data_IF_886682179194
#
_entry.id   IF_886682179194
#
_cell.length_a   1.000
_cell.length_b   1.000
_cell.length_c   1.000
_cell.angle_alpha   90.00
_cell.angle_beta   90.00
_cell.angle_gamma   90.00
#
_symmetry.space_group_name_H-M   'P 1'
#
loop_
_entity.id
_entity.type
_entity.pdbx_description
1 polymer ?
#
# COMPACT_ATOMS: atom_id res chain seq x y z
N UNK A 1 4.08 1.67 -1.05
CA UNK A 1 4.87 0.76 -0.02
C UNK A 1 4.96 1.48 1.21
N UNK A 2 4.77 0.59 1.81
CA UNK A 2 5.41 1.06 3.45
C UNK A 2 6.24 0.52 4.43
N UNK A 3 7.31 1.01 4.88
CA UNK A 3 8.56 0.51 5.68
C UNK A 3 7.51 -0.14 6.83
N UNK A 4 7.58 -1.10 7.32
CA UNK A 4 6.57 -2.38 8.25
C UNK A 4 7.59 -1.88 9.68
N UNK A 5 8.98 -1.66 9.71
CA UNK A 5 9.16 -1.35 11.09
C UNK A 5 9.09 -0.01 11.45
N UNK A 6 8.67 0.92 10.66
CA UNK A 6 8.07 2.19 11.34
C UNK A 6 6.75 1.95 11.93
N UNK A 7 6.91 2.58 13.31
CA UNK A 7 5.52 2.62 14.11
C UNK A 7 4.83 3.09 13.46
N UNK A 8 4.36 4.25 12.73
CA UNK A 8 3.96 5.38 12.24
C UNK A 8 2.62 4.38 11.29
N UNK A 9 3.34 3.28 10.87
CA UNK A 9 2.31 2.24 9.53
C UNK A 9 1.65 1.01 10.81
N UNK A 10 0.68 1.65 11.29
CA UNK A 10 0.05 0.34 12.00
C UNK A 10 -1.15 0.23 11.08
N UNK A 11 -1.63 -0.98 10.84
CA UNK A 11 -2.63 -1.59 10.06
C UNK A 11 -3.70 -0.64 9.52
N UNK A 12 -4.88 -0.07 10.78
CA UNK A 12 -5.59 1.03 10.17
C UNK A 12 -5.08 2.43 9.50
N UNK A 13 -3.84 2.70 9.71
CA UNK A 13 -3.26 3.96 9.26
C UNK A 13 -3.00 3.42 7.50
N UNK A 14 -2.24 2.44 7.50
CA UNK A 14 -2.42 2.30 6.25
C UNK A 14 -3.21 1.96 5.07
N UNK A 15 -4.42 1.24 5.82
CA UNK A 15 -5.79 0.89 5.50
C UNK A 15 -6.32 2.45 5.46
N UNK A 16 -6.19 3.32 5.90
CA UNK A 16 -6.92 4.52 5.62
C UNK A 16 -6.38 5.21 4.71
N UNK A 17 -4.80 5.25 4.52
CA UNK A 17 -3.86 6.00 3.76
C UNK A 17 -4.57 4.98 1.98
N UNK A 18 -4.65 4.34 2.03
CA UNK A 18 -5.23 3.42 1.30
C UNK A 18 -6.61 3.95 0.16
N UNK A 19 -7.73 3.92 1.22
CA UNK A 19 -8.97 4.72 1.07
C UNK A 19 -8.85 5.98 0.87
N UNK A 20 -7.87 6.82 1.51
CA UNK A 20 -7.74 8.16 0.99
C UNK A 20 -7.47 8.82 -0.05
N UNK A 21 -7.23 7.60 -1.01
CA UNK A 21 -6.51 8.23 -2.32
C UNK A 21 -7.32 7.82 -3.45
N UNK A 22 -8.00 8.89 -4.75
CA UNK A 22 -8.42 8.41 -5.58
C UNK A 22 -7.66 7.15 -6.65
N UNK A 23 -8.75 6.10 -6.92
CA UNK A 23 -8.42 5.00 -7.71
C UNK A 23 -8.28 5.05 -9.29
N UNK A 24 -7.37 5.51 -10.00
CA UNK A 24 -7.90 5.63 -11.66
C UNK A 24 -8.80 4.14 -11.87
N UNK A 25 -9.85 4.36 -12.36
CA UNK A 25 -10.92 3.25 -13.28
C UNK A 25 -10.17 2.55 -14.36
N UNK A 26 -11.01 1.39 -14.82
CA UNK A 26 -10.34 0.77 -16.05
C UNK A 26 -9.48 -0.15 -15.72
N UNK A 27 -8.72 -0.67 -16.81
CA UNK A 27 -8.04 -1.74 -16.90
C UNK A 27 -6.37 -1.59 -16.55
N UNK A 28 -5.75 -0.23 -16.29
CA UNK A 28 -4.99 -0.50 -15.73
C UNK A 28 -4.64 -0.43 -14.09
N UNK A 29 -6.19 -0.38 -13.58
CA UNK A 29 -5.72 -0.36 -12.21
C UNK A 29 -5.78 -1.44 -11.64
N UNK A 30 -4.62 -1.21 -10.56
CA UNK A 30 -3.81 -2.35 -10.02
C UNK A 30 -4.64 -3.04 -8.33
N UNK A 31 -5.13 -3.45 -8.34
CA UNK A 31 -6.07 -3.96 -7.05
C UNK A 31 -5.34 -5.01 -5.88
N UNK A 32 -3.91 -5.97 -6.61
CA UNK A 32 -3.02 -6.37 -6.26
C UNK A 32 -1.97 -6.60 -6.75
N UNK A 33 -1.14 -7.29 -5.87
CA UNK A 33 0.62 -6.95 -6.83
C UNK A 33 0.40 -8.77 -7.56
N UNK A 34 -0.68 -8.91 -8.28
CA UNK A 34 -0.63 -9.71 -9.57
C UNK A 34 -1.79 -9.26 -10.87
N UNK A 35 -0.76 -9.19 -12.01
CA UNK A 35 -1.66 -8.77 -13.01
C UNK A 35 -3.04 -9.28 -13.15
N UNK A 36 -4.06 -8.54 -14.06
CA UNK A 36 -5.00 -9.21 -14.24
C UNK A 36 -5.27 -10.20 -15.21
N UNK A 37 -3.89 -9.75 -15.98
CA UNK A 37 -3.35 -11.50 -16.71
C UNK A 37 -3.28 -12.48 -16.42
N UNK A 38 -2.78 -12.32 -15.51
CA UNK A 38 -2.64 -13.49 -14.62
C UNK A 38 -3.53 -15.03 -14.54
N UNK A 39 -3.27 -16.33 -14.70
CA UNK A 39 -4.17 -17.40 -14.39
C UNK A 39 -4.98 -17.34 -13.04
N UNK A 40 -3.94 -16.22 -12.01
CA UNK A 40 -4.07 -16.43 -10.33
C UNK A 40 -4.86 -15.34 -9.86
N UNK A 41 -4.96 -14.08 -10.68
CA UNK A 41 -5.91 -13.29 -10.70
C UNK A 41 -6.85 -13.28 -9.99
N UNK A 42 -6.81 -12.83 -8.47
CA UNK A 42 -7.86 -12.89 -7.42
C UNK A 42 -8.80 -11.17 -7.81
N UNK A 43 -10.35 -11.36 -8.79
CA UNK A 43 -11.08 -10.37 -9.15
C UNK A 43 -11.56 -9.66 -8.07
N UNK A 44 -11.88 -10.79 -6.70
CA UNK A 44 -12.80 -10.49 -5.28
C UNK A 44 -11.74 -10.08 -4.17
N UNK A 45 -10.36 -9.97 -4.39
CA UNK A 45 -9.60 -8.55 -3.42
C UNK A 45 -10.46 -7.45 -3.37
N UNK A 46 -10.31 -7.03 -2.19
CA UNK A 46 -10.78 -5.99 -1.47
C UNK A 46 -10.23 -4.95 -2.35
N UNK A 47 -10.97 -3.71 -2.82
CA UNK A 47 -10.70 -2.77 -4.07
C UNK A 47 -10.07 -1.52 -3.55
N UNK A 48 -10.37 -1.06 -1.92
CA UNK A 48 -9.87 0.05 -1.67
C UNK A 48 -10.01 1.68 -2.49
N UNK A 49 -11.31 1.54 -2.98
CA UNK A 49 -12.05 2.29 -4.11
C UNK A 49 -11.63 3.46 -2.56
N UNK A 50 -12.23 4.57 -3.25
CA UNK A 50 -11.62 5.89 -2.33
C UNK A 50 -12.95 6.61 -1.77
N UNK A 51 -12.95 6.35 -0.02
CA UNK A 51 -13.56 6.73 0.97
C UNK A 51 -12.65 7.06 1.95
N UNK A 52 -12.84 8.82 1.62
CA UNK A 52 -12.33 9.44 2.98
C UNK A 52 -13.15 9.63 4.13
N UNK A 53 -14.67 9.63 4.48
CA UNK A 53 -15.27 9.10 5.52
C UNK A 53 -14.57 8.04 6.67
N UNK A 54 -14.43 6.80 5.96
CA UNK A 54 -13.89 5.28 6.28
C UNK A 54 -12.12 6.14 6.24
N UNK A 55 -11.58 6.37 5.90
CA UNK A 55 -10.11 6.60 5.58
C UNK A 55 -10.06 7.74 7.45
N UNK A 56 -10.93 8.53 7.31
CA UNK A 56 -11.25 9.00 8.68
C UNK A 56 -11.80 8.80 9.90
N UNK A 57 -12.19 7.60 9.80
CA UNK A 57 -12.77 6.46 11.25
C UNK A 57 -11.50 5.62 11.55
N UNK A 58 -10.95 5.23 10.32
CA UNK A 58 -9.70 4.25 10.57
C UNK A 58 -8.48 4.96 11.09
N UNK A 59 -7.82 6.01 10.70
CA UNK A 59 -7.36 7.33 11.60
C UNK A 59 -7.61 7.31 13.01
N UNK A 60 -8.69 7.63 13.43
CA UNK A 60 -9.53 7.85 14.88
C UNK A 60 -9.53 6.67 15.62
N UNK A 61 -9.53 5.96 14.98
CA UNK A 61 -9.02 4.30 15.81
C UNK A 61 -7.52 4.40 15.81
N UNK A 62 -6.86 4.81 15.36
CA UNK A 62 -4.68 4.71 15.78
C UNK A 62 -4.57 6.29 16.38
N UNK A 63 -4.53 6.37 17.71
CA UNK A 63 -4.59 7.62 18.07
C UNK A 63 -3.21 8.00 18.34
N UNK A 64 -2.77 9.14 17.59
CA UNK A 64 -1.17 9.32 17.56
C UNK A 64 -0.81 10.42 18.46
N UNK A 65 0.62 10.09 19.42
CA UNK A 65 0.99 10.56 20.56
C UNK A 65 1.95 11.88 20.05
N UNK A 66 1.93 12.04 18.59
CA UNK A 66 2.93 13.02 18.19
C UNK A 66 2.04 13.43 17.27
N UNK A 67 2.44 14.54 16.12
CA UNK A 67 2.08 15.01 14.94
C UNK A 67 2.87 13.58 13.98
N UNK A 68 1.87 13.51 12.99
CA UNK A 68 2.41 12.20 12.38
C UNK A 68 3.17 13.20 10.97
N UNK A 69 4.43 12.81 10.75
CA UNK A 69 4.67 13.59 9.70
C UNK A 69 6.00 12.24 8.37
N UNK A 70 5.09 12.29 7.23
CA UNK A 70 5.41 10.81 6.61
C UNK A 70 6.52 11.57 5.62
N UNK A 71 7.47 10.69 5.48
CA UNK A 71 8.22 11.14 4.36
C UNK A 71 7.54 10.22 3.15
N UNK A 72 7.19 11.09 2.00
CA UNK A 72 7.31 9.54 0.73
C UNK A 72 8.29 10.11 0.22
N UNK A 73 9.41 9.10 -0.44
CA UNK A 73 10.01 8.85 -1.38
C UNK A 73 9.71 7.93 -2.45
N UNK A 74 9.96 8.87 -3.74
CA UNK A 74 9.80 9.07 -5.33
C UNK A 74 11.25 8.99 -6.39
N UNK A 75 10.74 8.77 -7.13
CA UNK A 75 11.51 8.39 -8.32
C UNK A 75 11.12 9.87 -9.22
N UNK A 76 11.99 10.30 -9.91
CA UNK A 76 11.04 11.56 -11.11
C UNK A 76 10.28 11.44 -12.03
N UNK A 77 10.03 9.61 -12.52
CA UNK A 77 8.89 9.48 -13.24
C UNK A 77 8.15 8.88 -12.17
N UNK A 78 7.63 9.15 -10.97
CA UNK A 78 6.50 9.02 -9.78
C UNK A 78 6.44 10.11 -9.63
N UNK A 79 6.90 11.76 -9.62
CA UNK A 79 6.82 12.75 -9.34
C UNK A 79 5.57 13.13 -8.62
N UNK A 80 5.07 13.58 -10.51
CA UNK A 80 3.28 14.32 -9.83
C UNK A 80 2.35 12.83 -9.36
N UNK A 81 2.45 11.60 -9.17
CA UNK A 81 1.70 10.58 -8.43
C UNK A 81 2.14 10.75 -7.43
N UNK A 82 3.04 11.10 -6.84
CA UNK A 82 3.64 11.30 -5.18
C UNK A 82 3.06 12.90 -4.81
N UNK A 83 3.09 13.72 -5.33
CA UNK A 83 2.15 15.22 -5.50
C UNK A 83 0.93 14.86 -4.81
N UNK A 84 0.76 14.33 -6.29
CA UNK A 84 -0.89 13.83 -5.84
C UNK A 84 -1.63 13.10 -4.41
N UNK A 85 -0.57 11.48 -3.76
CA UNK A 85 -0.70 10.95 -2.64
C UNK A 85 -0.55 11.78 -1.90
N UNK A 86 0.72 12.91 -1.37
CA UNK A 86 0.32 13.91 -0.85
C UNK A 86 -0.41 14.95 -0.63
N UNK A 87 -1.20 15.81 -1.42
CA UNK A 87 -2.26 16.05 -1.10
C UNK A 87 -3.63 15.40 -0.49
N UNK A 88 -3.79 14.33 -0.96
CA UNK A 88 -4.80 14.01 -0.81
C UNK A 88 -4.81 12.88 0.69
N UNK A 89 -3.36 12.67 1.38
CA UNK A 89 -2.99 12.27 2.58
C UNK A 89 -3.47 13.32 3.57
N UNK A 90 -2.65 15.06 3.41
CA UNK A 90 -2.70 15.72 3.74
C UNK A 90 -4.36 16.26 4.31
N UNK A 91 -5.28 16.48 3.54
CA UNK A 91 -6.48 16.64 3.27
C UNK A 91 -7.37 15.56 4.16
N UNK A 92 -6.98 13.89 4.03
CA UNK A 92 -7.96 13.36 5.18
C UNK A 92 -7.23 13.05 6.39
N UNK A 93 -5.93 13.63 6.28
CA UNK A 93 -5.55 14.45 7.82
C UNK A 93 -5.74 15.19 8.63
N UNK A 94 -6.09 16.26 7.44
CA UNK A 94 -7.03 17.95 8.11
C UNK A 94 -8.70 17.17 8.86
N UNK A 95 -9.04 16.77 7.94
CA UNK A 95 -10.77 15.88 7.71
C UNK A 95 -10.63 15.03 9.49
N UNK A 96 -9.69 14.39 9.61
CA UNK A 96 -9.43 13.41 10.91
C UNK A 96 -9.22 14.38 12.13
N UNK A 97 -8.39 15.42 11.91
CA UNK A 97 -8.24 16.86 12.32
C UNK A 97 -9.39 16.81 13.46
N UNK A 98 -10.20 17.42 12.84
CA UNK A 98 -11.68 18.18 12.20
C UNK A 98 -12.39 17.34 12.73
N UNK A 99 -13.04 15.96 12.46
CA UNK A 99 -13.49 14.86 13.11
C UNK A 99 -13.25 14.78 14.51
N UNK A 100 -11.74 14.64 15.10
CA UNK A 100 -11.63 14.59 16.45
C UNK A 100 -11.65 15.85 17.40
N UNK A 101 -11.96 17.13 16.82
CA UNK A 101 -12.31 18.26 17.38
C UNK A 101 -13.73 18.45 17.56
N UNK A 102 -14.24 17.65 16.90
CA UNK A 102 -16.16 17.51 16.86
C UNK A 102 -16.30 16.43 18.10
N UNK A 103 -15.39 15.72 18.61
CA UNK A 103 -16.01 14.88 19.07
C UNK A 103 -15.05 14.93 20.66
N UNK A 104 -16.41 15.08 21.39
CA UNK A 104 -15.95 15.71 22.75
C UNK A 104 -15.57 14.80 23.79
N UNK A 105 -15.33 14.03 23.79
CA UNK A 105 -14.73 12.52 24.07
C UNK A 105 -13.37 12.71 23.74
N UNK A 106 -12.79 12.82 22.14
CA UNK A 106 -11.77 12.74 22.05
C UNK A 106 -10.51 13.47 22.36
N UNK A 107 -11.08 15.05 22.03
CA UNK A 107 -10.60 16.34 22.01
C UNK A 107 -10.31 16.31 23.60
N UNK A 108 -10.78 15.61 24.77
CA UNK A 108 -9.87 15.65 26.03
C UNK A 108 -9.03 15.06 26.39
N UNK A 109 -8.76 13.49 25.58
CA UNK A 109 -7.71 12.70 25.81
C UNK A 109 -6.41 13.23 24.95
N UNK A 110 -6.48 13.63 23.51
CA UNK A 110 -5.80 13.77 22.75
C UNK A 110 -5.51 15.05 21.78
N UNK A 111 -4.29 16.03 21.26
CA UNK A 111 -4.15 16.67 20.95
C UNK A 111 -4.76 16.61 19.47
N UNK A 112 -6.02 16.53 18.87
CA UNK A 112 -6.27 16.50 17.85
C UNK A 112 -5.38 17.16 16.29
N UNK A 113 -5.01 18.09 16.65
CA UNK A 113 -3.82 18.17 15.78
C UNK A 113 -3.14 17.47 15.05
N UNK A 114 -2.75 16.66 16.03
CA UNK A 114 -1.67 15.27 15.67
C UNK A 114 -1.65 14.98 14.74
N UNK A 115 -3.39 14.00 14.40
CA UNK A 115 -4.29 14.24 13.34
C UNK A 115 -3.69 14.50 11.95
N UNK A 116 -3.41 15.50 12.32
CA UNK A 116 -3.08 16.49 10.65
C UNK A 116 -1.74 15.98 10.15
N UNK A 117 -2.16 15.01 9.01
CA UNK A 117 -0.74 14.58 8.38
C UNK A 117 0.21 15.90 7.60
N UNK A 118 1.23 15.76 7.73
CA UNK A 118 2.27 16.04 7.01
C UNK A 118 2.98 15.00 6.13
N UNK A 119 3.25 15.78 5.07
CA UNK A 119 3.88 15.05 4.15
C UNK A 119 5.05 15.80 3.18
N UNK A 120 6.23 15.18 3.61
CA UNK A 120 7.62 15.54 2.51
C UNK A 120 7.78 14.69 1.62
N UNK A 121 8.29 15.39 0.66
CA UNK A 121 8.59 14.85 -0.72
C UNK A 121 10.13 14.58 -1.02
N UNK A 122 10.52 13.34 -0.83
CA UNK A 122 11.50 13.07 -1.51
C UNK A 122 12.35 12.16 -2.46
N UNK A 123 12.27 13.08 -3.87
CA UNK A 123 12.33 12.91 -4.83
C UNK A 123 13.76 12.36 -5.71
N UNK A 124 14.27 11.17 -5.57
CA UNK A 124 15.49 10.58 -6.45
C UNK A 124 15.78 10.01 -7.63
N UNK A 125 16.33 9.91 -7.97
CA UNK A 125 16.97 8.85 -9.27
C UNK A 125 17.11 7.86 -9.18
N UNK A 126 17.52 7.41 -7.79
CA UNK A 126 17.90 5.91 -7.10
C UNK A 126 17.52 5.95 -5.87
N UNK A 127 16.27 5.52 -5.53
CA UNK A 127 15.33 5.05 -4.34
C UNK A 127 15.98 4.27 -3.00
N UNK A 128 16.88 4.81 -2.12
CA UNK A 128 16.86 4.21 -1.37
C UNK A 128 16.40 3.12 -0.33
N UNK A 129 15.63 1.75 -1.07
CA UNK A 129 15.55 0.74 -0.56
C UNK A 129 15.43 0.25 0.93
N UNK A 130 16.65 0.80 1.74
CA UNK A 130 17.20 0.74 3.27
C UNK A 130 16.53 1.65 3.93
N UNK A 131 16.25 3.17 2.99
CA UNK A 131 15.93 4.23 4.55
C UNK A 131 14.61 4.92 3.87
N UNK A 132 13.56 4.54 4.37
CA UNK A 132 12.64 4.98 3.74
C UNK A 132 11.30 5.39 4.77
N UNK A 133 10.63 5.53 4.52
CA UNK A 133 9.04 5.46 5.33
C UNK A 133 8.29 4.57 4.26
N UNK A 134 7.86 5.63 3.55
CA UNK A 134 6.50 5.58 2.36
C UNK A 134 7.32 5.98 1.23
N UNK A 135 7.41 4.76 -0.27
CA UNK A 135 7.32 4.80 -1.37
C UNK A 135 6.76 4.57 -2.61
N UNK A 136 6.74 5.31 -2.91
CA UNK A 136 6.20 5.11 -4.86
C UNK A 136 7.19 5.05 -5.62
N UNK A 137 7.02 3.71 -6.06
CA UNK A 137 8.02 3.27 -7.19
C UNK A 137 6.96 2.19 -8.01
N UNK A 138 7.36 1.86 -9.29
CA UNK A 138 7.04 0.89 -9.73
C UNK A 138 7.96 -0.38 -9.54
N UNK A 139 7.40 -1.29 -9.38
CA UNK A 139 7.76 -3.38 -9.59
C UNK A 139 7.72 -3.99 -10.26
N UNK A 140 8.77 -4.86 -10.90
CA UNK A 140 8.30 -5.53 -12.18
C UNK A 140 7.48 -6.72 -11.92
N UNK A 141 6.45 -7.06 -12.43
CA UNK A 141 5.73 -8.26 -11.82
C UNK A 141 6.38 -9.82 -12.70
N UNK A 142 6.13 -10.56 -12.09
CA UNK A 142 6.98 -11.89 -12.91
C UNK A 142 5.87 -12.56 -13.92
N UNK A 143 5.81 -12.94 -14.90
CA UNK A 143 5.15 -13.70 -15.92
C UNK A 143 4.34 -15.19 -14.98
N UNK A 144 4.89 -15.74 -13.95
CA UNK A 144 4.49 -16.40 -12.98
C UNK A 144 4.12 -15.90 -12.52
N UNK A 145 2.50 -16.55 -11.17
CA UNK A 145 2.35 -15.55 -10.10
C UNK A 145 2.98 -15.60 -9.29
N UNK A 146 4.01 -16.26 -8.82
CA UNK A 146 4.94 -16.49 -7.76
C UNK A 146 5.48 -15.11 -7.27
N UNK A 147 4.81 -14.48 -5.88
CA UNK A 147 5.47 -13.36 -5.52
C UNK A 147 6.56 -13.51 -4.04
N UNK A 148 6.96 -14.82 -4.16
CA UNK A 148 7.85 -14.79 -2.84
C UNK A 148 9.10 -13.98 -2.64
N UNK A 149 9.80 -13.84 -3.64
CA UNK A 149 10.71 -12.94 -3.69
C UNK A 149 10.55 -11.21 -3.14
N UNK A 150 9.51 -10.87 -3.40
CA UNK A 150 9.54 -9.41 -3.13
C UNK A 150 8.79 -9.52 -1.40
N UNK A 151 8.23 -10.61 -1.24
CA UNK A 151 6.42 -10.88 -0.11
C UNK A 151 6.79 -11.35 0.97
N UNK A 152 7.87 -12.83 1.29
CA UNK A 152 8.26 -13.47 1.68
C UNK A 152 9.08 -12.91 2.49
N UNK A 153 9.07 -13.11 4.20
CA UNK A 153 9.80 -12.69 5.27
C UNK A 153 11.15 -12.65 5.15
N UNK A 154 11.76 -14.04 4.66
CA UNK A 154 13.05 -14.25 5.00
C UNK A 154 13.96 -13.62 3.26
N UNK A 155 13.11 -12.94 2.84
CA UNK A 155 13.68 -12.39 1.61
C UNK A 155 14.65 -10.94 1.64
N UNK A 156 16.01 -11.04 1.17
CA UNK A 156 16.33 -10.06 0.89
C UNK A 156 15.92 -8.14 -0.05
N UNK A 157 14.97 -9.45 -0.78
CA UNK A 157 13.98 -8.71 -1.73
C UNK A 157 13.06 -7.83 -1.18
N UNK A 158 12.30 -7.85 0.03
CA UNK A 158 11.48 -7.86 0.78
C UNK A 158 11.85 -6.40 1.68
N UNK A 159 12.35 -5.37 1.16
CA UNK A 159 12.53 -4.28 1.07
C UNK A 159 11.59 -3.51 2.34
N UNK A 160 10.53 -3.63 2.62
CA UNK A 160 9.07 -3.04 3.54
C UNK A 160 9.09 -3.95 4.79
N UNK A 161 10.34 -4.60 5.17
CA UNK A 161 10.34 -5.75 6.07
C UNK A 161 8.89 -6.27 6.78
N UNK A 162 8.31 -6.61 5.72
CA UNK A 162 6.81 -6.75 5.65
C UNK A 162 6.78 -8.75 6.28
N UNK A 163 6.48 -8.76 7.45
CA UNK A 163 6.49 -9.89 8.27
C UNK A 163 4.81 -10.73 8.33
N UNK A 164 4.69 -12.14 7.38
CA UNK A 164 3.46 -12.44 7.66
C UNK A 164 3.96 -14.09 7.75
N UNK A 165 3.65 -14.95 8.82
CA UNK A 165 3.67 -16.00 8.88
C UNK A 165 2.18 -16.76 8.16
N UNK A 166 1.45 -16.22 7.77
CA UNK A 166 0.14 -16.73 6.56
C UNK A 166 0.72 -16.54 5.42
N UNK A 167 1.12 -15.14 5.06
CA UNK A 167 1.91 -15.46 3.33
C UNK A 167 3.02 -15.80 3.15
N UNK A 168 4.00 -15.91 4.40
CA UNK A 168 4.84 -17.17 4.09
C UNK A 168 4.38 -18.42 3.75
N UNK A 169 3.70 -19.10 4.39
CA UNK A 169 2.99 -20.23 4.17
C UNK A 169 2.41 -20.32 2.99
N UNK A 170 1.86 -19.39 2.66
CA UNK A 170 0.90 -19.19 0.91
C UNK A 170 1.82 -19.48 0.24
N UNK A 171 2.75 -18.04 0.36
CA UNK A 171 3.91 -18.58 -0.72
C UNK A 171 4.73 -20.07 -1.06
N UNK A 172 4.70 -20.28 0.02
CA UNK A 172 5.85 -21.60 0.26
C UNK A 172 4.99 -22.88 -0.01
N UNK A 173 3.41 -23.22 -0.08
CA UNK A 173 2.30 -23.94 -0.53
C UNK A 173 2.50 -23.58 -1.90
N UNK A 174 2.44 -22.21 -2.39
CA UNK A 174 2.37 -22.01 -3.76
C UNK A 174 2.76 -22.62 -4.55
N UNK A 175 4.61 -22.55 -3.77
CA UNK A 175 5.94 -22.77 -5.00
C UNK A 175 5.91 -24.35 -5.19
N UNK A 176 5.54 -25.15 -4.06
CA UNK A 176 5.62 -26.84 -3.87
C UNK A 176 4.51 -27.48 -4.81
N UNK A 177 2.69 -26.80 -5.07
CA UNK A 177 1.85 -27.00 -5.53
C UNK A 177 2.27 -27.25 -7.57
N UNK A 178 1.14 -28.52 -7.45
CA UNK A 178 1.83 -29.12 -8.94
C UNK A 178 0.41 -28.91 -9.52
N UNK A 179 -0.26 -29.11 -8.91
CA UNK A 179 -1.82 -28.82 -9.54
C UNK A 179 -2.47 -27.79 -9.62
N UNK A 180 -2.46 -26.90 -11.20
CA UNK A 180 -2.95 -25.88 -11.24
C UNK A 180 -4.01 -24.56 -10.60
N UNK A 181 -5.27 -25.64 -10.39
CA UNK A 181 -6.31 -25.24 -9.97
C UNK A 181 -6.18 -24.82 -8.31
N UNK A 182 -5.49 -25.60 -7.84
CA UNK A 182 -5.17 -26.04 -6.38
C UNK A 182 -4.04 -24.65 -6.37
N UNK A 183 -2.88 -24.71 -6.86
CA UNK A 183 -2.30 -23.22 -6.89
C UNK A 183 -2.63 -22.22 -7.26
N UNK A 184 -3.86 -22.01 -8.14
CA UNK A 184 -4.91 -20.97 -8.43
C UNK A 184 -5.26 -20.19 -6.88
N UNK A 185 -5.89 -21.37 -5.83
CA UNK A 185 -6.45 -21.44 -5.21
C UNK A 185 -5.71 -20.18 -3.91
N UNK A 186 -4.56 -21.03 -4.08
CA UNK A 186 -3.48 -20.66 -2.61
C UNK A 186 -2.86 -19.27 -3.16
N UNK A 187 -2.56 -18.84 -4.64
CA UNK A 187 -2.14 -17.46 -5.11
C UNK A 187 -3.22 -16.46 -4.90
N UNK A 188 -4.78 -17.08 -4.41
CA UNK A 188 -5.78 -16.25 -4.64
C UNK A 188 -6.33 -15.69 -3.05
N UNK A 189 -5.98 -16.55 -1.94
CA UNK A 189 -5.80 -16.04 -0.83
C UNK A 189 -4.76 -15.60 -0.58
N UNK A 190 -3.61 -15.73 -1.28
CA UNK A 190 -2.65 -14.93 -1.09
C UNK A 190 -2.79 -13.51 -0.81
N UNK A 191 -3.59 -13.06 -2.30
CA UNK A 191 -3.51 -11.87 -2.82
C UNK A 191 -4.89 -11.35 -1.88
N UNK A 192 -5.46 -11.76 -1.33
CA UNK A 192 -6.80 -11.55 -0.29
C UNK A 192 -6.53 -11.03 0.80
N UNK A 193 -5.35 -11.69 1.71
CA UNK A 193 -4.55 -11.37 3.05
C UNK A 193 -3.55 -10.44 2.79
N UNK A 194 -3.00 -10.39 1.65
CA UNK A 194 -1.87 -9.28 1.75
C UNK A 194 -2.59 -8.28 1.42
N UNK A 195 -3.84 -7.92 0.29
CA UNK A 195 -4.35 -6.47 -0.13
C UNK A 195 -4.95 -6.21 1.26
N UNK A 196 -5.68 -7.36 2.38
CA UNK A 196 -6.50 -6.69 3.92
C UNK A 196 -5.58 -6.43 4.56
N UNK A 197 -3.93 -6.88 4.55
CA UNK A 197 -2.99 -6.43 5.47
C UNK A 197 -2.08 -4.44 5.13
N UNK A 198 -2.57 -4.96 3.82
CA UNK A 198 -2.53 -3.38 3.05
C UNK A 198 -0.73 -3.03 3.36
N UNK A 199 0.07 -3.87 3.10
CA UNK A 199 1.66 -3.63 2.72
C UNK A 199 2.16 -2.38 2.21
N UNK A 200 1.40 -2.41 0.73
CA UNK A 200 1.61 -1.55 0.03
C UNK A 200 0.10 -1.03 -0.49
N UNK A 201 0.15 0.08 -1.30
CA UNK A 201 -1.29 0.67 -2.15
C UNK A 201 -0.75 -0.03 -3.56
N UNK A 202 -1.83 -0.79 -3.77
CA UNK A 202 -1.92 -1.10 -5.41
C UNK A 202 -2.27 0.30 -6.38
N UNK A 203 -1.81 0.94 -7.29
CA UNK A 203 -2.26 2.55 -7.27
C UNK A 203 -2.50 1.70 -9.19
N UNK A 204 -1.94 1.31 -10.43
CA UNK A 204 -2.13 0.57 -11.81
C UNK A 204 -0.67 0.69 -11.98
N UNK A 205 -1.24 -0.23 -13.10
CA UNK A 205 0.08 -1.49 -14.39
C UNK A 205 0.33 -0.23 -15.30
N UNK A 206 1.71 0.31 -15.13
CA UNK A 206 2.37 1.13 -16.28
C UNK A 206 2.55 0.84 -17.63
N UNK A 207 1.57 1.38 -18.80
CA UNK A 207 1.48 0.80 -20.19
C UNK A 207 3.20 1.11 -20.68
N UNK A 208 3.92 -0.20 -20.43
CA UNK A 208 4.82 -0.12 -21.31
C UNK A 208 4.62 -0.07 -23.23
N UNK A 209 5.53 0.91 -23.65
CA UNK A 209 5.34 0.70 -24.81
C UNK A 209 6.87 0.12 -25.49
N UNK A 210 6.59 -0.82 -26.09
CA UNK A 210 8.26 -1.26 -26.61
C UNK A 210 8.46 -0.65 -27.65
N UNK A 211 9.38 0.26 -28.48
CA UNK A 211 9.18 1.12 -29.25
C UNK A 211 10.18 -0.05 -30.08
N UNK A 212 9.84 -1.12 -31.11
CA UNK A 212 10.85 -1.90 -31.67
C UNK A 212 11.26 -1.04 -33.44
N UNK A 213 12.67 -0.55 -33.76
CA UNK A 213 13.21 0.10 -34.67
C UNK A 213 13.13 -1.16 -35.85
N UNK A 214 12.34 -1.10 -36.77
CA UNK A 214 12.22 -2.26 -38.10
C UNK A 214 13.68 -1.52 -38.83
#
# INVERSE_FOLDING_TARGET
FFNMDNPLFEKNVRQALNYALPKRGGEERATSPIHPGSWAFNKTVKTYDEDNGRAVELLLKSVPQSPINIELTTTVNFQDEAEEIKREWEAVGNDAANACKRSKELSKKVECNNFALTISLRVTNFPDLSNFQAMVIAQQIPKDPDQYFLWHSTQSTNFMHYKSPRIDKLLEDGRKEQDKDQRTAIYQDFQQFLVEDSPAIFLTHPTEFTIERK
#
